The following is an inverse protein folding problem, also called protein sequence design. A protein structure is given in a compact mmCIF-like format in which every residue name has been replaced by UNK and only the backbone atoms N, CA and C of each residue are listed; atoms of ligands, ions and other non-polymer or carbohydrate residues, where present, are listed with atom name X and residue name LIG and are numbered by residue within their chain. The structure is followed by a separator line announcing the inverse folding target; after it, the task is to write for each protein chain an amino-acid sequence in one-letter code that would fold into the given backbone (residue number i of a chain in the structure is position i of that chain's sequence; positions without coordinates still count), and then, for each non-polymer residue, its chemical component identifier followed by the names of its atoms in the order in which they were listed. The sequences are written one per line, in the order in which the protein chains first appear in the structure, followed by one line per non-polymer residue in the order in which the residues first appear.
data_IF_625381081357
#
_entry.id   IF_625381081357
#
_cell.length_a   1.000
_cell.length_b   1.000
_cell.length_c   1.000
_cell.angle_alpha   90.00
_cell.angle_beta   90.00
_cell.angle_gamma   90.00
#
_symmetry.space_group_name_H-M   'P 1'
#
loop_
_entity.id
_entity.type
_entity.pdbx_description
1 polymer ?
#
# COMPACT_ATOMS: atom_id res chain seq x y z
N UNK A 1 -18.93 -16.41 -18.03
CA UNK A 1 -18.04 -15.77 -16.49
C UNK A 1 -16.74 -14.82 -17.99
N UNK A 2 -16.14 -13.47 -17.84
CA UNK A 2 -14.89 -12.99 -18.16
C UNK A 2 -14.11 -13.30 -17.07
N UNK A 3 -12.92 -13.14 -17.81
CA UNK A 3 -11.41 -13.22 -17.16
C UNK A 3 -11.58 -12.09 -15.68
N UNK A 4 -11.89 -10.81 -16.14
CA UNK A 4 -12.49 -9.94 -15.42
C UNK A 4 -13.09 -10.11 -13.97
N UNK A 5 -14.34 -10.41 -14.26
CA UNK A 5 -15.55 -11.08 -13.23
C UNK A 5 -14.38 -12.11 -12.41
N UNK A 6 -14.01 -12.86 -12.98
CA UNK A 6 -13.27 -14.00 -11.97
C UNK A 6 -12.16 -13.36 -11.02
N UNK A 7 -11.57 -12.46 -11.69
CA UNK A 7 -10.23 -11.47 -10.77
C UNK A 7 -11.16 -10.90 -9.68
N UNK A 8 -11.91 -10.18 -10.18
CA UNK A 8 -12.89 -9.05 -9.18
C UNK A 8 -13.22 -10.19 -7.95
N UNK A 9 -13.81 -11.36 -8.24
CA UNK A 9 -14.45 -12.09 -7.27
C UNK A 9 -12.87 -13.06 -6.41
N UNK A 10 -11.86 -13.13 -6.76
CA UNK A 10 -10.66 -13.23 -6.17
C UNK A 10 -10.33 -12.54 -5.61
N UNK A 11 -10.53 -10.63 -5.98
CA UNK A 11 -9.92 -9.48 -5.32
C UNK A 11 -10.61 -9.57 -4.47
N UNK A 12 -11.89 -9.39 -4.04
CA UNK A 12 -12.70 -9.40 -2.98
C UNK A 12 -12.63 -10.40 -1.93
N UNK A 13 -12.56 -11.67 -2.11
CA UNK A 13 -12.07 -12.59 -1.43
C UNK A 13 -11.06 -12.34 -0.45
N UNK A 14 -9.81 -12.13 -1.22
CA UNK A 14 -8.65 -11.95 -0.62
C UNK A 14 -8.68 -10.66 -0.07
N UNK A 15 -9.30 -9.88 -0.47
CA UNK A 15 -8.91 -8.04 -0.05
C UNK A 15 -9.98 -8.60 1.69
N UNK A 16 -11.04 -8.96 1.11
CA UNK A 16 -11.98 -8.93 3.06
C UNK A 16 -11.00 -9.73 3.99
N UNK A 17 -10.37 -10.62 3.62
CA UNK A 17 -9.04 -11.35 4.48
C UNK A 17 -8.42 -9.98 4.88
N UNK A 18 -7.44 -9.36 4.18
CA UNK A 18 -7.09 -8.13 4.38
C UNK A 18 -8.19 -7.00 5.32
N UNK A 19 -8.76 -6.86 5.23
CA UNK A 19 -9.68 -5.99 5.65
C UNK A 19 -9.59 -6.33 7.44
N UNK A 20 -10.21 -7.63 7.58
CA UNK A 20 -9.97 -8.25 9.02
C UNK A 20 -8.95 -8.13 9.49
N UNK A 21 -7.88 -8.84 9.32
CA UNK A 21 -6.98 -9.50 9.62
C UNK A 21 -5.82 -8.39 10.16
N UNK A 22 -5.88 -6.57 9.17
CA UNK A 22 -5.27 -5.38 9.62
C UNK A 22 -5.30 -4.92 11.15
N UNK A 23 -6.87 -5.31 11.39
CA UNK A 23 -7.01 -4.78 12.95
C UNK A 23 -6.55 -5.98 13.81
N UNK A 24 -6.57 -7.17 13.43
CA UNK A 24 -6.19 -7.96 14.60
C UNK A 24 -4.54 -7.84 14.66
N UNK A 25 -3.67 -7.58 13.46
CA UNK A 25 -2.25 -7.24 13.61
C UNK A 25 -1.95 -5.98 14.53
N UNK A 26 -2.91 -5.09 14.04
CA UNK A 26 -2.56 -3.85 14.83
C UNK A 26 -2.97 -3.56 16.32
N UNK A 27 -4.33 -4.29 16.87
CA UNK A 27 -4.75 -4.28 18.22
C UNK A 27 -3.75 -5.12 18.95
N UNK A 28 -3.31 -6.43 18.57
CA UNK A 28 -2.46 -7.67 19.42
C UNK A 28 -1.23 -6.97 19.59
N UNK A 29 -0.70 -7.57 20.59
CA UNK A 29 0.78 -7.07 20.79
C UNK A 29 1.99 -7.15 20.44
N UNK A 30 2.40 -6.15 20.28
CA UNK A 30 3.58 -6.25 18.96
C UNK A 30 4.90 -7.54 19.03
N UNK A 31 4.88 -8.31 17.99
CA UNK A 31 5.65 -9.37 17.91
C UNK A 31 5.51 -10.66 18.72
N UNK A 32 4.52 -10.31 19.03
CA UNK A 32 3.35 -11.57 20.25
C UNK A 32 3.50 -12.76 18.89
N UNK A 33 2.67 -13.79 19.45
CA UNK A 33 2.50 -14.80 18.45
C UNK A 33 1.45 -14.78 17.31
N UNK A 34 0.43 -13.95 18.60
CA UNK A 34 -1.17 -13.58 17.54
C UNK A 34 -0.54 -12.70 16.58
N UNK A 35 0.53 -11.52 16.62
CA UNK A 35 0.76 -10.34 16.06
C UNK A 35 1.64 -11.08 14.57
N UNK A 36 2.57 -12.13 14.75
CA UNK A 36 3.15 -12.70 14.05
C UNK A 36 2.41 -13.25 13.11
N UNK A 37 1.90 -14.28 13.66
CA UNK A 37 0.84 -15.44 13.00
C UNK A 37 0.02 -14.53 11.88
N UNK A 38 -1.05 -13.92 12.17
CA UNK A 38 -1.66 -13.32 11.61
C UNK A 38 -1.27 -11.55 10.62
N UNK A 39 -0.36 -11.22 10.87
CA UNK A 39 0.16 -10.03 10.33
C UNK A 39 1.25 -10.64 9.52
N UNK A 40 1.04 -12.09 9.36
CA UNK A 40 1.51 -12.85 8.27
C UNK A 40 0.96 -13.20 7.34
N UNK A 41 -0.33 -13.54 7.61
CA UNK A 41 -1.39 -14.26 6.56
C UNK A 41 -1.83 -13.04 6.04
N UNK A 42 -2.01 -11.40 7.09
CA UNK A 42 -2.44 -10.48 6.40
C UNK A 42 -1.53 -9.71 5.23
N UNK A 43 -0.29 -9.95 5.14
CA UNK A 43 0.64 -9.27 4.42
C UNK A 43 0.89 -10.01 3.59
N UNK A 44 0.47 -11.96 3.38
CA UNK A 44 0.22 -12.47 2.19
C UNK A 44 -1.06 -12.42 1.37
N UNK A 45 -2.38 -12.37 2.03
CA UNK A 45 -3.07 -11.77 1.43
C UNK A 45 -3.36 -10.33 0.62
N UNK A 46 -2.35 -9.20 1.48
CA UNK A 46 -2.31 -8.06 0.20
C UNK A 46 -1.86 -8.16 -0.71
N UNK A 47 -0.61 -9.24 -0.83
CA UNK A 47 0.29 -9.51 -1.79
C UNK A 47 0.00 -10.29 -2.50
N UNK A 48 -1.35 -11.38 -2.99
CA UNK A 48 -1.93 -11.95 -3.43
C UNK A 48 -3.43 -10.82 -3.95
N UNK A 49 -3.55 -10.34 -3.32
CA UNK A 49 -4.99 -9.02 -3.49
C UNK A 49 -4.45 -8.07 -4.79
N UNK A 50 -3.40 -7.07 -4.12
CA UNK A 50 -2.32 -7.04 -5.09
C UNK A 50 -2.10 -6.84 -6.58
N UNK A 51 -1.67 -8.20 -6.61
CA UNK A 51 -1.28 -9.43 -7.83
C UNK A 51 -2.67 -9.36 -8.68
N UNK A 52 -3.68 -9.64 -7.86
CA UNK A 52 -5.07 -10.11 -8.87
C UNK A 52 -5.42 -8.96 -9.12
N UNK A 53 -5.29 -7.80 -8.24
CA UNK A 53 -5.39 -6.01 -8.72
C UNK A 53 -4.93 -5.81 -9.53
N UNK A 54 -3.20 -6.19 -9.82
CA UNK A 54 -2.71 -5.99 -11.54
C UNK A 54 -3.31 -6.42 -12.85
N UNK A 55 -3.44 -8.09 -12.33
CA UNK A 55 -4.07 -8.69 -13.39
C UNK A 55 -5.80 -7.91 -13.82
N UNK A 56 -6.80 -7.17 -12.75
CA UNK A 56 -7.63 -6.43 -13.29
C UNK A 56 -7.23 -5.18 -14.16
N UNK A 57 -6.28 -4.79 -13.59
CA UNK A 57 -5.60 -3.20 -14.05
C UNK A 57 -5.00 -3.30 -15.87
N UNK A 58 -4.41 -4.58 -16.07
CA UNK A 58 -3.96 -4.73 -17.22
C UNK A 58 -5.00 -5.41 -18.05
N UNK A 59 -6.17 -5.95 -18.15
CA UNK A 59 -6.89 -6.46 -18.33
C UNK A 59 -8.06 -5.03 -19.01
N UNK A 60 -8.51 -4.18 -17.80
CA UNK A 60 -9.04 -2.82 -17.89
C UNK A 60 -8.11 -1.97 -19.20
N UNK A 61 -7.08 -2.16 -19.56
CA UNK A 61 -6.06 -1.57 -20.09
C UNK A 61 -6.36 -1.99 -21.84
N UNK A 62 -6.28 -3.51 -21.65
CA UNK A 62 -6.82 -4.31 -22.68
C UNK A 62 -7.99 -4.20 -23.10
N UNK A 63 -9.06 -4.68 -22.75
CA UNK A 63 -10.55 -3.87 -23.21
C UNK A 63 -11.26 -3.01 -21.78
N UNK A 64 -10.91 -1.82 -22.44
CA UNK A 64 -11.56 -0.62 -20.87
C UNK A 64 -13.39 -1.16 -21.08
N UNK A 65 -13.81 -0.88 -22.66
CA UNK A 65 -15.35 -0.95 -22.53
C UNK A 65 -15.56 -2.46 -21.70
N UNK A 66 -15.75 -3.56 -22.36
CA UNK A 66 -15.82 -4.79 -22.19
C UNK A 66 -15.63 -5.24 -20.47
N UNK A 67 -14.61 -4.68 -19.94
CA UNK A 67 -14.66 -4.73 -18.53
C UNK A 67 -15.41 -3.73 -17.60
N UNK A 68 -15.83 -2.96 -18.13
CA UNK A 68 -16.47 -1.98 -17.29
C UNK A 68 -17.66 -1.50 -18.22
N UNK A 69 -18.50 -2.47 -18.58
CA UNK A 69 -20.02 -2.25 -19.77
C UNK A 69 -20.74 -1.34 -18.92
N UNK A 70 -20.73 -0.57 -17.63
CA UNK A 70 -22.09 -0.76 -16.77
C UNK A 70 -21.91 1.00 -17.42
N UNK A 71 -20.73 1.25 -17.24
CA UNK A 71 -20.50 2.81 -17.49
C UNK A 71 -20.97 3.67 -19.05
N UNK A 72 -21.77 4.51 -18.45
CA UNK A 72 -22.11 5.30 -19.50
C UNK A 72 -21.23 5.85 -20.79
N UNK A 73 -21.49 5.44 -21.74
CA UNK A 73 -20.61 6.02 -22.91
C UNK A 73 -20.26 7.14 -23.15
N UNK A 74 -21.53 7.82 -22.48
CA UNK A 74 -21.89 9.47 -22.73
C UNK A 74 -20.86 10.74 -21.84
N UNK A 75 -20.36 9.65 -20.79
CA UNK A 75 -19.40 10.07 -19.70
C UNK A 75 -18.21 9.69 -19.54
N UNK A 76 -18.01 8.49 -19.73
CA UNK A 76 -16.97 7.93 -19.92
C UNK A 76 -16.26 7.30 -21.44
N UNK A 77 -15.43 7.97 -21.56
CA UNK A 77 -14.69 7.70 -22.41
C UNK A 77 -13.72 6.36 -22.25
N UNK A 78 -13.66 5.96 -23.44
CA UNK A 78 -12.34 4.57 -23.61
C UNK A 78 -11.53 5.06 -22.77
N UNK A 79 -10.89 6.30 -22.95
CA UNK A 79 -9.16 6.55 -23.09
C UNK A 79 -9.84 6.82 -21.04
N UNK A 80 -10.65 7.16 -21.13
CA UNK A 80 -11.09 7.83 -19.43
C UNK A 80 -10.77 6.54 -18.65
N UNK A 81 -11.44 6.14 -19.20
CA UNK A 81 -11.40 4.29 -18.33
C UNK A 81 -10.33 4.18 -18.58
N UNK A 82 -9.34 3.90 -19.23
CA UNK A 82 -8.27 3.04 -19.35
C UNK A 82 -7.41 4.08 -18.34
N UNK A 83 -7.23 5.37 -18.12
CA UNK A 83 -6.83 6.25 -17.15
C UNK A 83 -6.66 6.07 -15.94
N UNK A 84 -7.86 5.91 -15.41
CA UNK A 84 -8.16 5.59 -14.21
C UNK A 84 -8.84 3.85 -13.98
N UNK A 85 -9.06 3.37 -14.70
CA UNK A 85 -9.85 1.71 -14.00
C UNK A 85 -8.80 0.96 -14.52
N UNK A 86 -8.03 1.47 -15.19
CA UNK A 86 -6.60 0.58 -16.04
C UNK A 86 -5.16 1.21 -15.47
N UNK A 87 -4.75 2.53 -15.47
CA UNK A 87 -3.27 3.06 -15.02
C UNK A 87 -3.50 3.04 -13.65
N UNK A 88 -4.11 4.17 -13.46
CA UNK A 88 -4.45 4.24 -11.83
C UNK A 88 -4.58 3.00 -10.58
N UNK A 89 -5.38 2.38 -11.43
CA UNK A 89 -5.36 0.83 -10.52
C UNK A 89 -4.01 -0.07 -10.83
N UNK A 90 -3.92 0.02 -11.62
CA UNK A 90 -2.76 -1.20 -11.61
C UNK A 90 -1.32 0.01 -11.06
N UNK A 91 -1.45 1.39 -11.37
CA UNK A 91 -0.41 1.80 -9.68
C UNK A 91 -0.42 1.47 -8.63
N UNK A 92 -1.73 1.56 -7.86
CA UNK A 92 -2.38 1.62 -6.46
C UNK A 92 -1.87 0.02 -6.48
N UNK A 93 -2.11 -1.25 -7.31
CA UNK A 93 -2.15 -2.64 -7.30
C UNK A 93 -0.74 -2.59 -6.94
N UNK A 94 0.85 -1.85 -7.99
CA UNK A 94 1.90 -2.01 -7.64
C UNK A 94 2.04 -1.82 -6.34
N UNK A 95 1.90 -0.27 -5.93
CA UNK A 95 2.35 0.32 -4.76
C UNK A 95 1.57 -0.68 -3.77
N UNK A 96 1.11 -1.35 -3.52
CA UNK A 96 0.18 -2.46 -2.27
C UNK A 96 1.38 -3.54 -2.27
N UNK A 97 1.74 -3.76 -3.77
CA UNK A 97 2.35 -5.46 -3.68
C UNK A 97 4.06 -4.76 -3.12
N UNK A 98 3.97 -3.71 -3.62
CA UNK A 98 5.68 -2.72 -3.20
C UNK A 98 5.50 -3.10 -1.50
N UNK A 99 4.66 -2.58 -0.94
CA UNK A 99 4.33 -1.83 0.65
C UNK A 99 4.47 -3.57 1.40
N UNK A 100 3.61 -4.13 0.34
CA UNK A 100 3.31 -5.91 1.54
C UNK A 100 4.89 -6.56 1.69
N UNK A 101 5.10 -6.26 0.37
CA UNK A 101 6.62 -7.12 0.23
C UNK A 101 7.93 -6.46 0.75
N UNK A 102 7.78 -5.26 0.66
CA UNK A 102 8.74 -3.96 1.74
C UNK A 102 8.74 -4.76 3.53
N UNK A 103 7.54 -4.66 3.70
CA UNK A 103 7.04 -4.66 5.01
C UNK A 103 7.58 -6.28 5.47
N UNK A 104 7.11 -7.57 4.89
CA UNK A 104 7.72 -8.61 5.19
C UNK A 104 9.20 -8.61 5.01
N UNK A 105 9.67 -8.15 4.01
CA UNK A 105 11.66 -8.07 3.87
C UNK A 105 12.61 -7.78 4.94
N UNK A 106 11.89 -6.19 5.12
CA UNK A 106 12.76 -5.87 6.41
C UNK A 106 12.83 -6.73 7.90
N UNK A 107 11.39 -7.30 8.44
CA UNK A 107 11.82 -7.60 9.57
C UNK A 107 12.61 -9.37 8.90
N UNK A 108 12.07 -9.92 7.60
CA UNK A 108 12.98 -11.10 7.85
C UNK A 108 14.72 -10.61 7.54
N UNK A 109 15.08 -9.37 7.39
CA UNK A 109 16.28 -9.29 7.19
C UNK A 109 16.76 -8.12 8.30
N UNK A 110 16.24 -8.05 9.65
CA UNK A 110 16.33 -7.17 10.86
C UNK A 110 17.66 -7.19 10.81
N UNK A 111 18.78 -8.81 10.93
CA UNK A 111 19.91 -8.71 11.33
C UNK A 111 20.93 -8.44 9.85
N UNK A 112 20.44 -8.50 8.45
CA UNK A 112 21.07 -8.19 7.71
C UNK A 112 20.56 -7.32 6.50
N UNK A 113 21.13 -6.21 6.57
CA UNK A 113 20.33 -4.87 6.50
C UNK A 113 20.50 -4.71 4.52
N UNK A 114 21.72 -5.32 4.22
CA UNK A 114 21.85 -5.26 2.61
C UNK A 114 21.22 -6.20 2.35
N UNK A 115 20.41 -7.41 3.20
CA UNK A 115 19.65 -7.98 1.48
C UNK A 115 18.43 -7.81 1.80
N UNK A 116 18.00 -6.41 1.82
CA UNK A 116 16.85 -5.83 1.54
C UNK A 116 17.10 -4.48 0.02
N UNK A 117 18.52 -5.20 -0.33
CA UNK A 117 18.69 -4.46 -2.05
C UNK A 117 18.77 -5.78 -2.49
N UNK A 118 18.16 -6.47 -2.96
CA UNK A 118 18.17 -7.70 -4.23
C UNK A 118 17.61 -6.86 -5.06
N UNK A 119 17.95 -7.42 -6.64
CA UNK A 119 17.28 -6.81 -7.90
C UNK A 119 16.15 -6.55 -7.69
N UNK A 120 15.25 -7.67 -7.45
CA UNK A 120 13.79 -7.26 -7.42
C UNK A 120 13.10 -6.28 -6.48
N UNK A 121 13.91 -6.22 -5.11
CA UNK A 121 13.69 -4.90 -4.31
C UNK A 121 13.65 -3.78 -4.55
N UNK A 122 14.79 -3.76 -5.60
CA UNK A 122 14.94 -2.08 -6.09
C UNK A 122 13.82 -1.96 -7.29
N UNK A 123 13.69 -3.01 -8.00
CA UNK A 123 12.97 -3.17 -9.19
C UNK A 123 11.51 -2.48 -8.92
N UNK A 124 11.18 -3.36 -7.67
CA UNK A 124 9.67 -3.27 -7.30
C UNK A 124 9.23 -1.42 -7.38
N UNK A 125 10.18 -1.07 -6.13
CA UNK A 125 10.00 0.48 -5.85
C UNK A 125 10.16 1.57 -6.90
N UNK A 126 11.42 1.07 -8.06
CA UNK A 126 11.40 1.80 -9.10
C UNK A 126 9.79 2.00 -9.89
N UNK A 127 9.22 0.70 -9.94
CA UNK A 127 8.11 0.52 -10.72
C UNK A 127 6.82 1.24 -10.07
N UNK A 128 7.30 1.04 -8.61
CA UNK A 128 5.98 1.95 -8.16
C UNK A 128 6.32 3.70 -8.10
N UNK A 129 7.54 4.28 -8.69
CA UNK A 129 8.14 5.05 -8.25
C UNK A 129 7.33 5.65 -10.42
N UNK A 130 7.95 4.95 -10.54
CA UNK A 130 7.57 5.12 -12.62
C UNK A 130 6.03 4.96 -12.59
N UNK A 131 5.05 4.14 -12.07
CA UNK A 131 3.78 4.15 -12.08
C UNK A 131 3.18 5.45 -11.52
N UNK A 132 3.61 6.33 -10.55
CA UNK A 132 3.12 6.81 -10.15
C UNK A 132 3.62 7.89 -10.97
N UNK A 133 4.38 8.34 -11.46
CA UNK A 133 4.83 9.53 -12.27
C UNK A 133 3.75 9.31 -14.01
N UNK A 134 3.91 8.23 -14.21
CA UNK A 134 2.71 8.10 -15.05
C UNK A 134 1.11 8.45 -14.68
N UNK A 135 0.83 7.94 -13.57
CA UNK A 135 -0.01 8.65 -12.90
C UNK A 135 -0.99 9.52 -12.46
N UNK A 136 0.21 10.80 -12.23
CA UNK A 136 0.60 11.83 -11.68
C UNK A 136 0.78 12.51 -13.29
N UNK A 137 1.22 12.20 -14.28
CA UNK A 137 1.05 12.72 -15.64
C UNK A 137 -0.59 12.74 -16.53
N UNK A 138 -1.16 11.22 -16.49
CA UNK A 138 -2.66 11.32 -16.52
C UNK A 138 -3.30 12.41 -15.48
N UNK A 139 -2.95 12.30 -14.44
CA UNK A 139 -3.63 13.06 -13.73
C UNK A 139 -3.95 14.78 -14.34
N UNK A 140 -2.39 15.36 -14.65
CA UNK A 140 -2.65 16.78 -14.69
C UNK A 140 -3.26 16.67 -16.47
N UNK A 141 -2.88 15.75 -17.18
CA UNK A 141 -3.27 15.60 -18.60
C UNK A 141 -4.79 16.16 -18.44
N UNK A 142 -5.87 15.10 -17.97
CA UNK A 142 -6.88 14.98 -17.85
C UNK A 142 -7.74 15.58 -16.60
N UNK A 143 -6.98 16.49 -16.11
CA UNK A 143 -7.79 17.45 -14.61
C UNK A 143 -7.99 16.71 -13.69
N UNK A 144 -7.36 15.39 -13.40
CA UNK A 144 -8.10 14.68 -12.23
C UNK A 144 -6.54 14.84 -11.04
N UNK A 145 -7.58 15.69 -10.60
CA UNK A 145 -6.72 16.14 -8.95
C UNK A 145 -6.22 15.18 -7.86
N UNK A 146 -7.29 14.10 -7.89
CA UNK A 146 -7.22 12.44 -7.03
C UNK A 146 -5.62 12.17 -7.51
N UNK A 147 -5.56 11.66 -8.89
CA UNK A 147 -4.65 10.77 -9.44
C UNK A 147 -3.16 11.40 -9.26
N UNK A 148 -2.98 13.24 -9.25
CA UNK A 148 -2.12 13.79 -8.88
C UNK A 148 -1.66 13.78 -7.14
N UNK A 149 -2.63 13.59 -6.65
CA UNK A 149 -2.77 13.39 -5.03
C UNK A 149 -1.75 12.84 -4.49
N UNK A 150 -2.81 11.14 -4.93
CA UNK A 150 -2.36 10.09 -4.70
C UNK A 150 -1.16 9.36 -4.94
N UNK A 151 0.03 9.94 -6.42
CA UNK A 151 1.01 9.88 -6.74
C UNK A 151 2.07 10.27 -5.87
N UNK A 152 1.80 11.25 -5.13
CA UNK A 152 2.93 11.55 -4.16
C UNK A 152 3.04 10.44 -3.29
N UNK A 153 2.09 9.91 -2.57
CA UNK A 153 1.84 8.50 -1.91
C UNK A 153 3.00 7.91 -2.56
N UNK A 154 3.00 6.98 -3.65
CA UNK A 154 4.10 6.18 -4.61
C UNK A 154 5.05 6.83 -4.41
N UNK A 155 5.55 8.20 -5.01
CA UNK A 155 6.60 8.59 -4.97
C UNK A 155 7.01 9.02 -3.02
N UNK A 156 6.79 9.33 -2.65
CA UNK A 156 7.15 9.18 -1.22
C UNK A 156 7.36 7.71 -0.34
N UNK A 157 7.03 6.34 -0.76
CA UNK A 157 6.44 5.38 -0.02
C UNK A 157 7.88 4.23 -0.90
N UNK A 158 8.00 4.94 -2.25
CA UNK A 158 9.11 4.08 -3.04
C UNK A 158 10.53 4.78 -2.93
N UNK A 159 10.34 6.04 -2.84
CA UNK A 159 11.75 6.76 -2.15
C UNK A 159 11.92 6.70 -0.96
N UNK A 160 11.36 7.07 -0.33
CA UNK A 160 11.84 6.31 1.56
C UNK A 160 11.90 5.22 1.36
N UNK A 161 11.63 3.90 0.83
CA UNK A 161 11.88 2.53 0.99
C UNK A 161 13.18 2.06 0.09
N UNK A 162 13.38 3.38 -0.91
CA UNK A 162 15.17 2.91 -1.73
C UNK A 162 16.00 3.67 -0.59
N UNK A 163 15.63 4.60 -0.47
CA UNK A 163 16.21 5.62 0.97
C UNK A 163 16.71 4.77 1.95
N UNK A 164 15.96 3.83 2.93
CA UNK A 164 16.09 2.92 3.84
C UNK A 164 17.15 1.50 3.31
N UNK A 165 16.71 1.38 2.32
CA UNK A 165 17.52 0.03 1.90
C UNK A 165 19.13 0.31 1.01
N UNK A 166 19.37 1.73 0.64
CA UNK A 166 21.00 2.03 0.47
C UNK A 166 21.42 2.38 1.98
N UNK A 167 20.75 2.86 3.52
CA UNK A 167 21.23 3.73 3.75
C UNK A 167 22.58 2.48 4.38
N UNK A 168 23.61 3.32 4.72
CA UNK A 168 24.90 2.12 5.03
C UNK A 168 24.97 1.86 6.36
N UNK A 169 24.28 2.64 7.61
CA UNK A 169 24.08 2.23 9.11
C UNK A 169 23.02 2.94 9.50
N UNK A 170 21.63 2.35 9.48
CA UNK A 170 20.31 2.51 9.97
C UNK A 170 20.42 1.71 11.50
N UNK A 171 19.92 2.90 12.50
CA UNK A 171 19.17 2.57 13.83
C UNK A 171 19.14 0.88 13.95
N UNK A 172 19.54 -0.01 14.76
CA UNK A 172 19.22 -1.23 15.24
C UNK A 172 17.48 -1.42 14.98
N UNK A 173 16.98 -0.24 15.50
CA UNK A 173 15.00 -0.13 14.87
C UNK A 173 14.87 0.44 13.87
N UNK A 174 15.15 0.50 12.99
CA UNK A 174 14.80 1.42 11.71
C UNK A 174 13.93 0.27 10.85
N UNK A 175 14.39 -0.58 11.09
CA UNK A 175 13.14 -1.58 10.60
C UNK A 175 11.89 -2.29 11.09
N UNK A 176 11.76 -1.76 12.56
CA UNK A 176 10.41 -1.48 12.57
C UNK A 176 9.34 -0.85 12.12
N UNK A 177 10.24 0.70 12.17
CA UNK A 177 9.84 1.81 11.70
C UNK A 177 9.33 1.42 10.27
N UNK A 178 10.38 0.65 9.35
CA UNK A 178 9.47 0.15 7.91
C UNK A 178 8.51 -0.72 7.44
N UNK A 179 8.32 -1.42 8.62
CA UNK A 179 8.02 -2.93 8.47
C UNK A 179 6.51 -1.96 8.89
N UNK A 180 6.64 -1.27 9.99
CA UNK A 180 4.99 -0.70 10.99
C UNK A 180 4.44 0.43 9.38
N UNK A 181 5.31 0.80 9.02
CA UNK A 181 5.01 2.06 7.70
C UNK A 181 4.45 1.31 6.58
N UNK A 182 5.32 0.80 5.86
CA UNK A 182 4.62 -0.39 5.00
C UNK A 182 3.58 -1.52 5.09
N UNK A 183 3.11 -1.85 6.19
CA UNK A 183 1.87 -2.53 5.84
C UNK A 183 1.04 -2.05 7.01
N UNK A 184 0.68 -0.70 7.51
CA UNK A 184 0.25 0.03 7.69
C UNK A 184 -0.54 1.11 6.40
N UNK A 185 0.67 1.37 5.36
CA UNK A 185 0.85 1.21 4.17
C UNK A 185 -0.38 0.68 3.37
N UNK A 186 0.12 -1.03 2.97
CA UNK A 186 -1.14 -2.08 3.01
C UNK A 186 -2.52 -1.72 3.12
N UNK A 187 -2.30 -1.43 4.65
CA UNK A 187 -4.07 -1.13 5.41
C UNK A 187 -4.45 -0.15 4.59
N UNK A 188 -3.81 0.84 4.81
CA UNK A 188 -4.20 2.49 3.75
C UNK A 188 -4.95 1.63 2.40
N UNK A 189 -4.49 0.90 1.66
CA UNK A 189 -4.82 0.92 0.62
C UNK A 189 -5.92 -0.28 0.36
N UNK A 190 -6.34 -1.37 1.36
CA UNK A 190 -7.24 -2.34 1.22
C UNK A 190 -8.64 -1.34 1.92
N UNK A 191 -8.16 -0.43 2.63
CA UNK A 191 -9.94 0.33 3.13
C UNK A 191 -9.87 1.33 2.46
N UNK A 192 -9.09 1.79 1.59
CA UNK A 192 -9.36 2.91 0.50
C UNK A 192 -9.74 2.41 -0.73
N UNK A 193 -9.24 0.91 -1.18
CA UNK A 193 -10.33 0.53 -2.34
C UNK A 193 -11.88 -0.59 -1.59
N UNK A 194 -11.65 -0.48 -0.63
CA UNK A 194 -13.02 -0.70 0.37
C UNK A 194 -14.24 0.41 -0.06
N UNK A 195 -13.60 1.47 0.63
CA UNK A 195 -14.51 2.62 0.94
C UNK A 195 -15.08 3.31 -0.44
N UNK A 196 -13.88 2.97 -1.49
CA UNK A 196 -14.02 4.31 -2.69
C UNK A 196 -14.84 3.38 -3.77
N UNK A 197 -14.67 1.36 -4.00
CA UNK A 197 -15.08 0.53 -4.81
C UNK A 197 -16.28 -0.35 -4.24
N UNK A 198 -15.65 -0.69 -3.28
CA UNK A 198 -16.19 -1.73 -2.36
C UNK A 198 -17.95 -1.22 -2.13
N UNK A 199 -18.24 -0.01 -1.70
CA UNK A 199 -19.27 0.86 -1.41
C UNK A 199 -20.21 1.63 -2.66
N UNK A 200 -19.40 1.19 -3.91
CA UNK A 200 -20.08 1.38 -5.12
C UNK A 200 -21.34 1.25 -5.33
N UNK A 201 -21.74 0.03 -5.22
CA UNK A 201 -22.82 -0.09 -5.34
C UNK A 201 -24.23 -0.07 -4.37
N UNK A 202 -23.68 0.44 -3.23
CA UNK A 202 -24.45 1.52 -1.97
C UNK A 202 -24.13 3.31 -2.48
N UNK A 203 -23.33 3.80 -2.78
CA UNK A 203 -23.16 5.12 -3.25
C UNK A 203 -22.35 5.07 -4.09
N UNK A 204 -23.26 5.62 -5.16
CA UNK A 204 -22.20 5.38 -6.70
C UNK A 204 -21.13 6.66 -6.68
N UNK A 205 -21.95 7.91 -6.64
CA UNK A 205 -21.05 8.94 -6.54
C UNK A 205 -19.62 8.82 -5.72
N UNK A 206 -19.47 7.67 -4.45
CA UNK A 206 -18.27 8.29 -3.54
C UNK A 206 -16.60 7.41 -4.68
N UNK A 207 -17.05 6.80 -5.43
CA UNK A 207 -15.88 6.22 -5.93
C UNK A 207 -14.82 7.46 -6.06
N UNK A 208 -15.35 8.47 -7.04
CA UNK A 208 -13.88 9.49 -6.93
C UNK A 208 -14.14 10.54 -5.90
N UNK A 209 -15.02 10.45 -5.21
CA UNK A 209 -14.97 11.16 -4.08
C UNK A 209 -13.44 11.64 -3.05
N UNK A 210 -12.57 12.59 -3.30
CA UNK A 210 -11.80 13.14 -2.47
C UNK A 210 -11.72 12.55 -1.04
N UNK A 211 -12.60 12.33 -0.77
CA UNK A 211 -13.21 12.60 1.14
C UNK A 211 -13.29 10.75 1.47
N UNK A 212 -13.76 10.12 0.90
CA UNK A 212 -13.40 8.50 0.71
C UNK A 212 -12.25 8.26 0.70
N UNK A 213 -11.31 9.21 -0.11
CA UNK A 213 -9.67 8.64 -0.50
C UNK A 213 -8.90 9.31 0.90
N UNK A 214 -9.30 10.15 1.26
CA UNK A 214 -8.54 11.28 2.65
C UNK A 214 -9.12 10.07 3.96
N UNK A 215 -10.31 9.34 4.12
CA UNK A 215 -10.34 9.33 5.53
C UNK A 215 -9.74 8.09 5.88
N UNK A 216 -9.45 6.83 5.00
CA UNK A 216 -8.26 5.76 5.10
C UNK A 216 -6.51 6.27 5.47
N UNK A 217 -6.59 7.06 4.54
CA UNK A 217 -5.16 7.70 4.51
C UNK A 217 -4.99 8.22 5.61
N UNK A 218 -5.76 9.51 6.45
CA UNK A 218 -5.79 10.02 7.73
C UNK A 218 -5.49 9.12 8.80
N UNK A 219 -6.19 8.23 9.18
CA UNK A 219 -6.31 7.14 10.11
C UNK A 219 -4.67 6.22 9.88
N UNK A 220 -4.50 5.90 8.83
CA UNK A 220 -3.12 5.12 8.69
C UNK A 220 -2.42 5.87 8.52
N UNK A 221 -2.24 6.81 8.36
CA UNK A 221 -1.01 8.09 8.81
C UNK A 221 -1.09 8.55 10.11
N UNK A 222 -2.16 8.93 10.91
CA UNK A 222 -2.27 8.79 12.51
C UNK A 222 -1.39 8.04 12.97
N UNK A 223 -1.90 6.34 12.65
CA UNK A 223 -1.43 5.01 13.58
C UNK A 223 0.39 4.97 13.09
N UNK A 224 0.50 5.20 11.72
CA UNK A 224 2.05 5.00 11.52
C UNK A 224 2.90 6.52 12.59
N UNK A 225 2.15 7.74 12.85
CA UNK A 225 2.95 8.63 13.16
C UNK A 225 2.90 8.46 14.47
N UNK A 226 2.06 8.14 15.52
CA UNK A 226 1.80 7.45 16.70
C UNK A 226 2.94 6.51 16.97
N UNK A 227 2.93 5.45 16.26
CA UNK A 227 3.89 4.48 16.68
C UNK A 227 5.51 4.63 16.34
N UNK A 228 5.55 5.30 15.46
CA UNK A 228 6.77 6.38 14.70
C UNK A 228 7.51 7.01 16.28
N UNK A 229 6.65 7.90 16.79
CA UNK A 229 7.16 8.79 18.10
C UNK A 229 6.97 7.24 18.95
N UNK A 230 6.48 6.60 19.08
CA UNK A 230 6.68 5.86 20.41
C UNK A 230 7.69 4.93 20.48
N UNK A 231 7.85 3.90 19.33
CA UNK A 231 9.46 3.35 18.93
C UNK A 231 10.58 4.09 19.46
N UNK A 232 10.69 5.32 18.54
CA UNK A 232 11.70 6.63 18.53
C UNK A 232 11.90 7.08 19.76
N UNK A 233 10.91 7.24 20.89
CA UNK A 233 10.69 7.54 22.07
C UNK A 233 11.58 6.06 23.04
N UNK A 234 10.73 5.12 23.14
CA UNK A 234 11.49 3.99 23.50
C UNK A 234 12.73 3.33 23.51
N UNK A 235 13.86 3.72 22.36
CA UNK A 235 14.71 2.99 22.01
C UNK A 235 15.96 4.68 22.50
N UNK A 236 15.74 5.79 22.33
CA UNK A 236 15.69 6.92 23.29
C UNK A 236 16.09 6.89 24.66
N UNK A 237 15.11 6.92 25.08
CA UNK A 237 15.25 6.34 26.71
C UNK A 237 15.90 5.19 27.29
N UNK A 238 15.88 3.71 26.67
CA UNK A 238 16.68 2.78 26.67
C UNK A 238 17.96 3.06 26.82
N UNK A 239 18.63 3.81 25.55
CA UNK A 239 20.08 4.13 25.90
C UNK A 239 20.13 5.13 26.64
N UNK A 240 19.85 6.14 27.08
CA UNK A 240 20.23 7.14 28.25
C UNK A 240 20.19 6.05 29.66
N UNK A 241 18.90 5.28 30.13
CA UNK A 241 19.24 4.33 31.02
C UNK A 241 20.77 3.48 30.84
N UNK A 242 21.06 2.92 29.84
CA UNK A 242 22.30 2.05 30.01
C UNK A 242 23.45 2.64 30.38
N UNK A 243 23.85 4.38 29.66
CA UNK A 243 24.68 5.08 30.03
C UNK A 243 24.59 5.46 31.33
N UNK A 244 23.53 5.85 32.20
CA UNK A 244 24.15 6.32 33.77
C UNK A 244 23.87 4.96 35.05
N UNK A 245 23.43 4.14 34.09
CA UNK A 245 24.09 2.48 35.04
C UNK A 245 25.41 1.86 34.64
N UNK A 246 26.12 2.54 33.35
CA UNK A 246 27.77 2.40 33.19
C UNK A 246 28.65 2.98 33.80
N UNK A 247 28.24 4.66 33.68
CA UNK A 247 29.07 5.64 34.90
C UNK A 247 28.32 6.08 36.17
N UNK A 248 28.06 4.66 36.72
CA UNK A 248 27.56 4.68 38.35
C UNK A 248 28.01 3.68 38.82
#
# INVERSE_FOLDING_TARGET
MTLFTILVGAHIATGAVGLVLFWVAVLTRKGGVAHRRWGLVFAYSMLVTGCVAMGMGITTLLDPVGTHPHLPSAEWSPTTIRAIFGGMMLYLATLTVSLAWHGLRVVRNKRQHEANRTPFDVAIQIAVILAALNCAAHGYLDGQALMIGISIVGLASGGTNLFFSFRTAPPKWAYLVEHMKALVGAGISVYTAFMTFGLVRLLPSHALNPMAWAIPLTIGLSIIIYHHVQIHRWYTRGVSRRVVVRDA
#
